data_IF_297957761096
#
_entry.id   IF_297957761096
#
_cell.length_a   1.000
_cell.length_b   1.000
_cell.length_c   1.000
_cell.angle_alpha   90.00
_cell.angle_beta   90.00
_cell.angle_gamma   90.00
#
_symmetry.space_group_name_H-M   'P 1'
#
loop_
_entity.id
_entity.type
_entity.pdbx_description
1 polymer ?
#
# COMPACT_ATOMS: atom_id res chain seq x y z
N UNK A 1 -2.38 -6.52 15.21
CA UNK A 1 -3.42 -5.61 14.93
C UNK A 1 -2.51 -4.33 14.32
N UNK A 2 -2.96 -3.75 13.54
CA UNK A 2 -1.63 -2.76 12.62
C UNK A 2 -2.49 -1.40 13.26
N UNK A 3 -1.50 -0.56 12.83
CA UNK A 3 -2.03 1.18 13.64
C UNK A 3 -1.80 2.08 12.11
N UNK A 4 -1.38 3.25 12.06
CA UNK A 4 -1.07 4.36 11.38
C UNK A 4 0.36 4.53 11.26
N UNK A 5 0.97 4.31 12.42
CA UNK A 5 2.24 4.21 12.47
C UNK A 5 2.96 3.34 12.33
N UNK A 6 2.56 1.73 12.50
CA UNK A 6 3.04 0.61 11.70
C UNK A 6 3.14 1.16 9.96
N UNK A 7 1.52 1.45 9.81
CA UNK A 7 1.94 2.07 8.19
C UNK A 7 3.50 2.53 7.62
N UNK A 8 3.85 4.09 8.56
CA UNK A 8 4.31 4.98 8.04
C UNK A 8 5.81 4.68 8.58
N UNK A 9 5.88 3.83 9.28
CA UNK A 9 7.34 2.74 9.64
C UNK A 9 7.47 1.76 8.22
N UNK A 10 6.02 1.01 7.88
CA UNK A 10 6.67 -0.12 6.90
C UNK A 10 7.18 0.67 5.40
N UNK A 11 5.85 1.49 5.28
CA UNK A 11 6.12 2.66 3.83
C UNK A 11 7.52 3.59 4.00
N UNK A 12 8.16 3.98 4.88
CA UNK A 12 9.33 4.58 5.19
C UNK A 12 10.50 3.91 4.93
N UNK A 13 10.35 2.53 5.04
CA UNK A 13 11.47 1.61 5.47
C UNK A 13 11.87 1.21 3.72
N UNK A 14 11.16 1.24 3.10
CA UNK A 14 10.95 0.94 1.58
C UNK A 14 11.80 2.14 0.61
N UNK A 15 12.48 2.02 -0.04
CA UNK A 15 13.59 3.53 -0.84
C UNK A 15 12.73 4.04 -1.59
N UNK A 16 13.02 5.12 -2.22
CA UNK A 16 12.49 6.40 -2.61
C UNK A 16 11.20 6.82 -2.36
N UNK A 17 10.43 6.68 -0.75
CA UNK A 17 9.05 6.46 -0.77
C UNK A 17 9.17 8.28 -0.61
N UNK A 18 8.24 8.77 -0.58
CA UNK A 18 8.05 10.41 -0.03
C UNK A 18 6.61 10.37 0.96
N UNK A 19 6.93 11.01 1.47
CA UNK A 19 6.15 11.27 2.74
C UNK A 19 5.48 12.80 2.44
N UNK A 20 4.15 12.72 2.60
CA UNK A 20 3.05 13.81 2.12
C UNK A 20 2.63 14.26 3.20
N UNK A 21 2.53 15.93 3.72
CA UNK A 21 2.28 16.01 4.54
C UNK A 21 0.81 15.94 4.53
N UNK A 22 -0.22 15.75 5.66
CA UNK A 22 -1.47 15.92 5.45
C UNK A 22 -2.15 15.46 7.24
N UNK A 23 -3.55 15.55 7.19
CA UNK A 23 -3.60 14.89 8.22
C UNK A 23 -4.03 13.55 9.35
N UNK A 24 -3.73 12.61 8.08
CA UNK A 24 -3.15 11.57 8.10
C UNK A 24 -2.15 10.61 7.27
N UNK A 25 -1.94 9.90 6.41
CA UNK A 25 -0.84 9.53 5.72
C UNK A 25 -1.27 9.29 4.43
N UNK A 26 0.04 9.51 3.64
CA UNK A 26 -0.23 9.63 2.17
C UNK A 26 1.53 9.19 1.33
N UNK A 27 1.47 8.02 1.40
CA UNK A 27 3.05 7.85 0.77
C UNK A 27 3.29 7.38 -0.45
N UNK A 28 4.19 7.85 -1.55
CA UNK A 28 4.29 8.00 -2.61
C UNK A 28 5.64 7.16 -3.25
N UNK A 29 5.71 7.09 -4.27
CA UNK A 29 7.02 6.62 -4.80
C UNK A 29 6.85 7.07 -6.38
N UNK A 30 8.00 7.49 -7.05
CA UNK A 30 7.93 8.13 -7.93
C UNK A 30 6.07 9.20 -8.32
N UNK A 31 6.24 9.91 -7.74
CA UNK A 31 4.86 10.53 -7.77
C UNK A 31 3.95 10.33 -7.06
N UNK A 32 3.49 8.69 -7.46
CA UNK A 32 2.51 7.85 -7.39
C UNK A 32 2.13 6.90 -6.26
N UNK A 33 0.63 7.35 -5.39
CA UNK A 33 0.62 6.98 -4.00
C UNK A 33 -0.01 5.22 -4.07
N UNK A 34 0.92 5.04 -3.07
CA UNK A 34 0.26 3.47 -2.98
C UNK A 34 -0.34 3.05 -2.19
N UNK A 35 -0.40 3.83 -0.85
CA UNK A 35 -1.01 3.78 0.54
C UNK A 35 -1.07 4.89 1.38
N UNK A 36 -2.46 5.50 1.60
CA UNK A 36 -2.63 6.36 2.07
C UNK A 36 -3.97 6.12 3.12
N UNK A 37 -4.30 7.84 4.11
CA UNK A 37 -5.57 7.40 4.78
C UNK A 37 -6.71 7.58 4.18
N UNK A 38 -8.13 6.56 4.71
CA UNK A 38 -9.28 6.67 3.63
C UNK A 38 -9.92 7.90 4.06
N UNK A 39 -10.16 8.67 2.99
CA UNK A 39 -10.80 9.89 2.88
C UNK A 39 -12.28 9.71 3.23
N UNK A 40 -12.80 9.61 4.44
CA UNK A 40 -14.19 9.33 4.11
C UNK A 40 -14.81 11.06 4.36
N UNK A 41 -15.73 10.88 3.63
CA UNK A 41 -17.00 11.75 3.34
C UNK A 41 -18.37 11.20 3.44
N UNK A 42 -18.76 12.30 4.75
CA UNK A 42 -20.44 11.85 4.98
C UNK A 42 -20.92 13.60 4.26
N UNK A 43 -22.23 12.99 4.24
CA UNK A 43 -23.25 14.09 3.34
C UNK A 43 -23.09 15.33 4.79
N UNK A 44 -23.04 16.32 3.74
CA UNK A 44 -23.68 17.20 4.47
C UNK A 44 -21.94 18.20 5.12
N UNK A 45 -20.97 17.36 5.41
CA UNK A 45 -20.19 17.34 6.13
C UNK A 45 -18.91 17.05 5.26
N UNK A 46 -17.60 17.86 5.75
CA UNK A 46 -16.22 18.09 5.40
C UNK A 46 -15.32 16.75 5.22
N UNK A 47 -14.57 16.54 4.44
CA UNK A 47 -14.03 15.46 4.36
C UNK A 47 -13.13 14.95 5.54
N UNK A 48 -12.80 13.97 5.93
CA UNK A 48 -12.59 13.57 7.27
C UNK A 48 -11.35 12.20 6.96
N UNK A 49 -9.89 12.63 7.05
CA UNK A 49 -8.99 11.48 7.05
C UNK A 49 -9.07 10.41 8.41
N UNK A 50 -9.87 8.96 7.70
CA UNK A 50 -9.45 7.90 8.74
C UNK A 50 -8.35 6.99 8.39
N UNK A 51 -7.58 7.66 9.81
CA UNK A 51 -6.31 6.82 9.91
C UNK A 51 -5.85 5.10 10.70
N UNK A 52 -6.91 5.27 10.65
CA UNK A 52 -7.49 3.48 11.18
C UNK A 52 -7.57 2.54 9.87
N UNK A 53 -7.99 3.46 8.47
CA UNK A 53 -8.44 2.77 7.53
C UNK A 53 -7.29 3.27 6.26
N UNK A 54 -6.78 2.47 5.94
CA UNK A 54 -5.52 2.66 4.43
C UNK A 54 -6.41 2.18 3.40
N UNK A 55 -6.33 3.16 2.40
CA UNK A 55 -6.54 2.71 0.97
C UNK A 55 -5.22 2.62 0.18
N UNK A 56 -5.00 1.08 -0.54
CA UNK A 56 -3.88 0.58 -0.82
C UNK A 56 -4.40 0.22 -2.83
N UNK A 57 -3.10 0.46 -3.16
CA UNK A 57 -3.09 0.10 -4.42
C UNK A 57 -2.95 -1.64 -4.52
N UNK A 58 -3.33 -2.14 -5.20
CA UNK A 58 -3.76 -3.55 -5.51
C UNK A 58 -3.48 -4.10 -7.12
N UNK A 59 -3.43 -2.53 -8.40
CA UNK A 59 -3.03 -3.48 -9.22
C UNK A 59 -3.96 -3.95 -10.43
N UNK A 60 -4.90 -4.11 -9.98
CA UNK A 60 -6.14 -4.64 -10.97
C UNK A 60 -7.25 -5.03 -10.15
N UNK A 61 -8.32 -5.23 -11.01
CA UNK A 61 -9.41 -5.77 -10.52
C UNK A 61 -9.88 -7.23 -9.88
N UNK A 62 -8.97 -8.00 -10.76
CA UNK A 62 -9.17 -9.62 -9.94
C UNK A 62 -8.37 -9.68 -8.69
N UNK A 63 -7.08 -9.24 -8.34
CA UNK A 63 -6.20 -8.59 -7.08
C UNK A 63 -7.31 -8.63 -5.90
N UNK A 64 -8.00 -7.10 -6.40
CA UNK A 64 -8.89 -6.48 -5.54
C UNK A 64 -10.12 -7.03 -5.53
N UNK A 65 -10.92 -8.34 -6.19
CA UNK A 65 -12.02 -8.56 -5.86
C UNK A 65 -11.24 -10.56 -5.07
N UNK A 66 -10.40 -10.67 -5.36
CA UNK A 66 -9.49 -11.68 -4.38
C UNK A 66 -9.52 -11.36 -3.14
N UNK A 67 -9.09 -10.52 -2.81
CA UNK A 67 -8.99 -9.67 -1.62
C UNK A 67 -10.64 -9.74 -0.74
N UNK A 68 -11.12 -8.53 -1.67
CA UNK A 68 -12.63 -8.56 -1.00
C UNK A 68 -13.24 -9.77 -0.28
N UNK A 69 -13.25 -11.12 -1.54
CA UNK A 69 -13.79 -12.37 -0.94
C UNK A 69 -13.04 -13.03 -0.38
N UNK A 70 -11.96 -13.23 -0.18
CA UNK A 70 -10.80 -13.62 0.67
C UNK A 70 -10.83 -13.65 2.23
N UNK A 71 -10.88 -12.16 2.14
CA UNK A 71 -10.83 -11.59 3.88
C UNK A 71 -11.97 -10.31 4.29
N UNK A 72 -12.72 -10.61 4.04
CA UNK A 72 -13.95 -9.59 4.00
C UNK A 72 -13.65 -8.88 5.56
N UNK A 73 -12.82 -9.44 6.60
CA UNK A 73 -12.86 -8.72 7.22
C UNK A 73 -11.84 -7.30 7.18
N UNK A 74 -10.69 -7.71 6.62
CA UNK A 74 -9.73 -7.14 6.57
C UNK A 74 -9.98 -6.04 5.82
N UNK A 75 -10.83 -6.55 3.96
CA UNK A 75 -10.81 -5.70 3.05
C UNK A 75 -12.06 -5.21 2.70
N UNK A 76 -12.36 -3.71 1.92
CA UNK A 76 -13.62 -3.65 2.11
C UNK A 76 -13.54 -2.73 0.95
N UNK A 77 -14.48 -2.16 0.01
CA UNK A 77 -14.90 -1.33 -0.57
C UNK A 77 -16.04 -0.17 -0.72
N UNK A 78 -15.61 0.51 -1.15
CA UNK A 78 -17.12 1.81 -1.82
C UNK A 78 -17.62 1.97 -3.35
N UNK A 79 -18.90 2.37 -3.45
CA UNK A 79 -18.58 2.44 -4.56
C UNK A 79 -17.84 3.84 -5.30
N UNK A 80 -17.37 4.31 -4.61
CA UNK A 80 -16.53 5.73 -5.16
C UNK A 80 -15.46 5.10 -6.16
N UNK A 81 -14.90 4.02 -5.42
CA UNK A 81 -13.84 3.10 -6.07
C UNK A 81 -13.96 1.91 -6.91
N UNK A 82 -15.37 2.22 -7.16
CA UNK A 82 -15.55 1.03 -8.47
C UNK A 82 -14.62 1.32 -9.69
N UNK A 83 -13.92 0.31 -10.05
CA UNK A 83 -13.35 0.32 -11.72
C UNK A 83 -11.84 0.96 -10.53
N UNK A 84 -11.83 0.79 -9.63
CA UNK A 84 -10.24 1.44 -9.57
C UNK A 84 -9.58 0.11 -8.66
N UNK A 85 -8.47 0.20 -9.05
CA UNK A 85 -7.51 -0.91 -8.50
C UNK A 85 -6.96 -0.28 -7.20
N UNK A 86 -8.13 -0.04 -6.07
CA UNK A 86 -7.34 0.27 -4.81
C UNK A 86 -8.97 -0.56 -4.03
N UNK A 87 -8.16 -0.36 -2.71
CA UNK A 87 -9.17 -1.33 -1.65
C UNK A 87 -8.96 -0.89 -0.03
N UNK A 88 -9.94 -0.61 0.01
CA UNK A 88 -9.74 0.11 2.14
C UNK A 88 -9.49 -1.06 2.42
N UNK A 89 -8.16 -0.85 3.34
CA UNK A 89 -7.98 -1.86 4.79
C UNK A 89 -7.63 -1.41 6.07
N UNK A 90 -8.51 -2.46 7.14
CA UNK A 90 -8.87 -1.93 8.12
C UNK A 90 -7.59 -2.16 9.05
N UNK A 91 -7.03 -1.38 9.34
CA UNK A 91 -5.75 -1.51 10.41
C UNK A 91 -5.87 -2.26 11.42
N UNK A 92 -7.07 -2.01 12.35
CA UNK A 92 -7.03 -3.15 13.41
C UNK A 92 -7.48 -4.71 13.22
N UNK A 93 -7.85 -4.87 11.65
CA UNK A 93 -7.86 -6.03 11.61
C UNK A 93 -6.75 -6.61 10.59
N UNK A 94 -5.38 -6.36 10.65
CA UNK A 94 -4.64 -7.19 10.00
C UNK A 94 -3.53 -6.76 10.67
N UNK A 95 -2.34 -8.17 10.79
CA UNK A 95 -1.19 -8.15 11.64
C UNK A 95 -0.04 -7.65 10.75
N UNK A 96 1.27 -7.21 11.81
CA UNK A 96 2.28 -6.38 10.85
C UNK A 96 2.78 -7.05 9.81
N UNK A 97 2.78 -8.34 9.96
CA UNK A 97 3.61 -9.21 9.23
C UNK A 97 2.51 -9.20 7.46
N UNK A 98 1.31 -9.38 7.67
CA UNK A 98 0.70 -8.84 6.51
C UNK A 98 0.57 -7.82 6.03
N UNK A 99 0.27 -7.01 6.85
CA UNK A 99 0.28 -5.72 6.14
C UNK A 99 1.63 -5.31 5.60
N UNK A 100 2.55 -5.57 6.17
CA UNK A 100 4.21 -5.46 5.43
C UNK A 100 4.12 -5.90 3.74
N UNK A 101 3.73 -7.20 4.16
CA UNK A 101 3.18 -7.43 2.73
C UNK A 101 2.59 -6.75 1.49
N UNK A 102 1.44 -6.21 2.18
CA UNK A 102 0.48 -5.55 1.18
C UNK A 102 1.17 -4.34 1.18
N UNK A 103 1.59 -3.65 2.17
CA UNK A 103 2.94 -2.33 1.27
C UNK A 103 3.50 -2.42 0.88
N UNK A 104 4.96 -3.42 0.71
CA UNK A 104 5.65 -3.90 -0.49
C UNK A 104 5.07 -4.30 -1.45
N UNK A 105 4.36 -5.16 -1.92
CA UNK A 105 3.50 -5.41 -2.71
C UNK A 105 3.15 -3.87 -3.70
N UNK A 106 2.21 -3.10 -2.62
CA UNK A 106 1.96 -2.20 -3.73
C UNK A 106 2.82 -1.37 -3.62
N UNK A 107 4.08 -1.17 -3.25
CA UNK A 107 5.12 -0.20 -3.64
C UNK A 107 5.61 -0.68 -5.07
N UNK A 108 5.65 -2.35 -4.75
CA UNK A 108 6.55 -2.76 -6.32
C UNK A 108 5.89 -2.41 -7.67
N UNK A 109 4.13 -2.35 -7.50
CA UNK A 109 3.20 -2.14 -8.11
C UNK A 109 2.98 -0.73 -8.81
N UNK A 110 3.63 -0.01 -7.91
CA UNK A 110 3.73 1.96 -8.12
C UNK A 110 4.86 2.29 -8.63
N UNK A 111 6.07 2.10 -8.09
CA UNK A 111 7.06 2.05 -8.32
C UNK A 111 7.81 2.56 -9.91
N UNK A 112 8.14 3.27 -10.30
CA UNK A 112 9.28 2.64 -11.88
C UNK A 112 10.09 1.57 -11.73
N UNK A 113 10.04 1.36 -13.08
CA UNK A 113 11.25 0.18 -13.32
C UNK A 113 11.97 -0.06 -12.46
N UNK A 114 12.96 1.07 -12.55
CA UNK A 114 14.85 1.03 -12.02
C UNK A 114 14.36 1.23 -10.55
N UNK A 115 13.10 1.48 -9.82
CA UNK A 115 13.14 1.70 -8.34
C UNK A 115 12.92 0.17 -7.66
N UNK A 116 11.76 -0.36 -8.26
CA UNK A 116 11.56 -1.42 -7.93
C UNK A 116 12.96 -3.24 -8.37
N UNK A 117 13.78 -2.56 -9.12
CA UNK A 117 14.70 -3.38 -9.28
C UNK A 117 15.44 -2.98 -8.13
N UNK A 118 15.93 -1.93 -7.74
CA UNK A 118 16.80 -1.67 -6.57
C UNK A 118 16.01 -2.19 -5.46
N UNK A 119 14.66 -2.71 -4.98
CA UNK A 119 14.11 -3.34 -4.17
C UNK A 119 14.89 -5.16 -4.29
N UNK A 120 14.36 -5.67 -5.39
CA UNK A 120 14.47 -6.84 -5.82
C UNK A 120 16.09 -7.28 -5.54
N UNK A 121 17.18 -6.55 -6.32
CA UNK A 121 18.25 -6.23 -5.99
C UNK A 121 18.70 -6.31 -4.47
N UNK A 122 17.88 -5.61 -3.18
CA UNK A 122 18.48 -5.53 -1.95
C UNK A 122 17.66 -7.18 -1.78
N UNK A 123 16.48 -7.27 -1.90
CA UNK A 123 16.43 -8.82 -1.54
C UNK A 123 16.73 -10.47 -1.93
N UNK A 124 18.18 -10.08 -2.93
CA UNK A 124 18.36 -10.97 -3.28
C UNK A 124 20.03 -10.94 -2.85
N UNK A 125 20.06 -9.85 -2.55
CA UNK A 125 21.72 -9.62 -2.05
C UNK A 125 22.03 -10.64 -1.00
N UNK A 126 21.63 -11.19 -0.19
CA UNK A 126 21.98 -12.26 0.82
C UNK A 126 22.12 -13.60 0.24
N UNK A 127 21.07 -13.62 -1.01
CA UNK A 127 20.47 -14.71 -1.27
C UNK A 127 21.94 -15.11 -2.86
N UNK A 128 21.80 -14.66 -3.46
CA UNK A 128 22.49 -15.06 -4.60
C UNK A 128 23.07 -14.10 -5.35
N UNK A 129 22.59 -13.14 -5.12
CA UNK A 129 23.19 -12.32 -5.97
C UNK A 129 23.69 -12.61 -6.77
N UNK A 130 23.41 -12.79 -7.37
CA UNK A 130 23.51 -13.03 -8.20
C UNK A 130 22.33 -12.73 -9.20
N UNK A 131 22.24 -12.70 -9.75
CA UNK A 131 21.65 -12.91 -10.36
C UNK A 131 21.12 -12.10 -10.98
N UNK A 132 21.43 -11.35 -10.19
CA UNK A 132 20.84 -10.43 -10.19
C UNK A 132 20.67 -10.01 -11.83
N UNK A 133 21.61 -9.96 -11.44
CA UNK A 133 21.78 -9.38 -12.74
C UNK A 133 20.97 -10.27 -13.37
N UNK A 134 20.59 -9.78 -13.04
CA UNK A 134 20.24 -10.09 -13.96
C UNK A 134 19.22 -9.65 -14.62
N UNK A 135 18.88 -9.68 -13.74
CA UNK A 135 18.45 -8.79 -13.51
C UNK A 135 18.11 -8.10 -14.61
N UNK A 136 18.32 -7.69 -14.08
CA UNK A 136 18.72 -6.76 -14.44
C UNK A 136 18.03 -6.65 -15.07
#
# INVERSE_FOLDING_TARGET
MADAEDVRRLALALPHVEEIDCDGFDFRVGGKGFVWSYPERQPGQSRVLRTDIAVLYVGDEAEKQALLLGEPAVFFTTPGYDGWPLVMLRLAEVGPGRLAELVTDAWRMRAPAELAADVDASADFGASGDFGASGG
#
